data_IF_168058239453
#
_entry.id   IF_168058239453
#
_cell.length_a   1.000
_cell.length_b   1.000
_cell.length_c   1.000
_cell.angle_alpha   90.00
_cell.angle_beta   90.00
_cell.angle_gamma   90.00
#
_symmetry.space_group_name_H-M   'P 1'
#
loop_
_entity.id
_entity.type
_entity.pdbx_description
1 polymer ?
#
# COMPACT_ATOMS: atom_id res chain seq x y z
N UNK A 1 20.35 -13.91 -1.54
CA UNK A 1 20.45 -13.92 0.40
C UNK A 1 21.29 -12.42 0.45
N UNK A 2 20.92 -11.14 1.39
CA UNK A 2 21.59 -10.24 1.41
C UNK A 2 21.78 -10.54 2.85
N UNK A 3 23.01 -9.41 3.66
CA UNK A 3 23.08 -9.02 5.14
C UNK A 3 22.78 -8.17 5.20
N UNK A 4 23.07 -7.80 6.95
CA UNK A 4 22.19 -6.18 7.32
C UNK A 4 22.66 -4.80 6.89
N UNK A 5 24.08 -5.18 6.39
CA UNK A 5 25.00 -4.27 5.35
C UNK A 5 24.92 -3.76 4.19
N UNK A 6 24.60 -4.94 3.54
CA UNK A 6 24.11 -5.09 2.44
C UNK A 6 22.62 -4.13 2.27
N UNK A 7 21.64 -4.72 3.19
CA UNK A 7 20.42 -4.04 3.16
C UNK A 7 20.21 -2.40 3.54
N UNK A 8 21.44 -2.12 4.40
CA UNK A 8 21.18 -0.35 4.53
C UNK A 8 22.01 0.43 3.49
N UNK A 9 22.60 -0.38 2.45
CA UNK A 9 23.23 -0.25 1.51
C UNK A 9 22.37 -0.18 0.05
N UNK A 10 21.07 -1.02 0.14
CA UNK A 10 20.14 -0.74 -0.77
C UNK A 10 20.12 0.46 -1.70
N UNK A 11 19.55 0.46 -2.76
CA UNK A 11 19.52 1.78 -3.42
C UNK A 11 17.76 2.27 -2.93
N UNK A 12 17.51 3.38 -2.48
CA UNK A 12 16.21 3.92 -2.11
C UNK A 12 15.18 3.30 -2.73
N UNK A 13 15.18 2.59 -4.00
CA UNK A 13 14.12 2.02 -5.03
C UNK A 13 13.85 1.00 -4.70
N UNK A 14 14.30 -0.33 -3.62
CA UNK A 14 13.54 -1.33 -2.82
C UNK A 14 12.77 -1.17 -1.98
N UNK A 15 11.71 -1.69 -2.19
CA UNK A 15 10.51 -2.39 -1.53
C UNK A 15 10.94 -3.09 -0.37
N UNK A 16 10.82 -2.97 0.84
CA UNK A 16 11.20 -3.98 1.92
C UNK A 16 9.59 -4.66 2.59
N UNK A 17 9.61 -6.02 2.24
CA UNK A 17 8.30 -6.90 2.31
C UNK A 17 8.77 -7.22 4.01
N UNK A 18 8.12 -6.95 4.92
CA UNK A 18 8.12 -7.95 6.47
C UNK A 18 7.03 -7.83 7.19
N UNK A 19 6.98 -9.05 7.93
CA UNK A 19 5.81 -9.59 8.86
C UNK A 19 4.97 -8.67 9.96
N UNK A 20 5.70 -7.72 10.27
CA UNK A 20 5.06 -6.77 11.32
C UNK A 20 5.15 -5.68 11.45
N UNK A 21 4.12 -4.87 11.54
CA UNK A 21 3.27 -3.35 11.08
C UNK A 21 4.21 -2.49 11.79
N UNK A 22 4.84 -2.56 13.49
CA UNK A 22 5.62 -1.92 13.73
C UNK A 22 6.65 -1.60 13.12
N UNK A 23 7.89 -2.70 12.12
CA UNK A 23 8.59 -2.85 11.82
C UNK A 23 8.60 -1.72 10.11
N UNK A 24 7.43 -2.03 10.02
CA UNK A 24 6.90 -1.23 8.54
C UNK A 24 7.07 0.37 8.90
N UNK A 25 6.09 0.50 9.90
CA UNK A 25 5.63 2.09 10.09
C UNK A 25 7.00 2.61 10.70
N UNK A 26 7.97 1.83 11.25
CA UNK A 26 9.11 2.79 12.29
C UNK A 26 9.85 2.84 10.65
N UNK A 27 9.83 1.66 9.72
CA UNK A 27 11.18 2.29 8.14
C UNK A 27 10.85 3.53 7.31
N UNK A 28 9.10 3.35 7.45
CA UNK A 28 8.40 4.40 6.76
C UNK A 28 8.40 5.69 7.38
N UNK A 29 8.73 5.72 8.47
CA UNK A 29 8.28 7.25 8.98
C UNK A 29 9.89 7.52 9.85
N UNK A 30 11.34 6.71 9.09
CA UNK A 30 12.47 7.02 9.04
C UNK A 30 13.06 7.82 7.78
N UNK A 31 12.13 6.97 6.68
CA UNK A 31 13.00 7.34 5.31
C UNK A 31 11.79 8.64 5.45
N UNK A 32 10.94 9.10 5.47
CA UNK A 32 9.97 9.90 5.44
C UNK A 32 10.62 11.31 6.32
N UNK A 33 11.04 10.84 7.44
CA UNK A 33 11.78 11.96 8.73
C UNK A 33 13.25 12.42 7.46
N UNK A 34 13.95 11.63 6.78
CA UNK A 34 14.80 12.10 6.01
C UNK A 34 14.47 13.11 4.58
N UNK A 35 13.18 13.63 4.56
CA UNK A 35 13.07 14.75 3.36
C UNK A 35 12.91 15.56 4.34
N UNK A 36 13.63 17.06 3.57
CA UNK A 36 13.53 18.01 4.19
C UNK A 36 12.34 18.97 3.82
N UNK A 37 11.36 18.73 2.55
CA UNK A 37 9.83 18.78 2.51
C UNK A 37 8.96 18.92 3.55
N UNK A 38 8.07 19.98 3.62
CA UNK A 38 7.03 19.61 5.19
C UNK A 38 6.28 18.89 5.12
N UNK A 39 5.95 18.08 6.12
CA UNK A 39 4.77 17.14 5.80
C UNK A 39 3.46 17.54 5.98
N UNK A 40 2.79 16.65 4.76
CA UNK A 40 1.50 17.34 4.25
C UNK A 40 0.37 15.91 5.00
N UNK A 41 -0.42 16.20 5.70
CA UNK A 41 -1.40 14.64 5.91
C UNK A 41 -2.48 15.27 5.51
N UNK A 42 -3.62 13.60 4.97
CA UNK A 42 -4.45 13.39 4.15
C UNK A 42 -5.27 13.29 5.27
N UNK A 43 -6.28 13.15 5.67
CA UNK A 43 -7.87 12.42 6.24
C UNK A 43 -8.58 12.08 5.59
N UNK A 44 -8.65 10.66 5.58
CA UNK A 44 -10.26 9.84 4.75
C UNK A 44 -11.05 10.63 5.08
N UNK A 45 -11.94 10.53 4.20
CA UNK A 45 -13.53 11.54 4.75
C UNK A 45 -14.36 10.44 4.55
N UNK A 46 -14.89 9.47 5.41
CA UNK A 46 -15.87 8.87 5.69
C UNK A 46 -17.33 9.53 5.40
N UNK A 47 -18.42 9.15 4.58
CA UNK A 47 -19.91 9.59 4.74
C UNK A 47 -20.86 8.53 5.42
N UNK A 48 -21.65 7.90 6.11
CA UNK A 48 -22.35 7.07 6.43
C UNK A 48 -23.65 7.31 5.52
N UNK A 49 -24.04 6.38 4.63
CA UNK A 49 -25.16 7.06 3.70
C UNK A 49 -26.55 6.21 4.34
N UNK A 50 -26.23 5.19 4.98
CA UNK A 50 -27.37 4.19 5.16
C UNK A 50 -27.15 4.41 7.21
N UNK A 51 -28.15 4.89 7.76
CA UNK A 51 -28.35 4.50 8.96
C UNK A 51 -28.24 3.32 9.75
N UNK A 52 -28.28 2.33 8.88
CA UNK A 52 -29.03 1.05 9.63
C UNK A 52 -27.72 0.42 9.49
N UNK A 53 -26.25 0.95 9.18
CA UNK A 53 -25.13 0.46 9.41
C UNK A 53 -24.49 0.48 10.87
N UNK A 54 -23.99 -0.48 11.46
CA UNK A 54 -23.62 -0.55 13.23
C UNK A 54 -22.18 0.12 12.57
N UNK A 55 -21.96 1.13 13.80
CA UNK A 55 -20.24 1.75 13.75
C UNK A 55 -19.04 0.85 13.59
N UNK A 56 -19.35 -0.42 14.60
CA UNK A 56 -18.38 -1.44 14.44
C UNK A 56 -18.50 -2.10 12.67
N UNK A 57 -19.47 -2.10 12.22
CA UNK A 57 -19.45 -3.07 10.68
C UNK A 57 -18.78 -2.19 9.53
N UNK A 58 -18.87 -0.53 9.75
CA UNK A 58 -18.34 0.25 9.09
C UNK A 58 -16.59 0.02 9.90
N UNK A 59 -16.47 0.37 10.68
CA UNK A 59 -14.75 0.02 10.83
C UNK A 59 -14.17 -0.72 10.69
N UNK A 60 -14.87 -1.95 10.28
CA UNK A 60 -14.26 -3.78 9.95
C UNK A 60 -13.90 -3.39 8.69
N UNK A 61 -14.88 -2.44 7.60
CA UNK A 61 -15.06 -2.35 6.10
C UNK A 61 -13.85 -1.66 5.58
N UNK A 62 -13.83 -0.58 6.80
CA UNK A 62 -12.78 0.57 6.52
C UNK A 62 -11.17 0.11 7.00
N UNK A 63 -11.31 -1.14 7.94
CA UNK A 63 -9.68 -1.33 8.27
C UNK A 63 -9.69 -2.65 7.32
N UNK A 64 -10.63 -3.20 6.13
CA UNK A 64 -10.66 -4.13 5.15
C UNK A 64 -9.93 -3.18 4.00
N UNK A 65 -10.27 -1.72 3.47
CA UNK A 65 -9.38 -1.47 2.74
C UNK A 65 -8.16 -1.25 2.63
N UNK A 66 -7.40 -1.25 1.53
CA UNK A 66 -5.95 -1.46 1.81
C UNK A 66 -5.35 0.22 1.60
N UNK A 67 -6.28 0.90 2.40
CA UNK A 67 -5.43 2.42 2.49
C UNK A 67 -5.76 2.85 4.30
N UNK A 68 -4.63 4.02 4.25
CA UNK A 68 -4.92 5.13 5.36
C UNK A 68 -5.87 6.16 5.69
N UNK A 69 -6.12 5.85 7.05
CA UNK A 69 -7.23 6.60 7.63
C UNK A 69 -6.66 8.05 7.80
N UNK A 70 -4.98 7.87 8.21
CA UNK A 70 -3.89 9.38 8.12
C UNK A 70 -3.20 9.28 7.45
N UNK A 71 -3.16 10.04 5.76
CA UNK A 71 -1.83 9.26 5.00
C UNK A 71 -1.10 10.59 5.02
N UNK A 72 -0.01 10.28 5.26
CA UNK A 72 1.27 11.44 6.03
C UNK A 72 2.10 11.23 4.63
N UNK A 73 2.49 12.41 3.91
CA UNK A 73 3.14 12.33 3.40
C UNK A 73 4.13 13.38 2.73
N UNK A 74 5.08 13.63 2.24
CA UNK A 74 6.09 14.46 1.75
C UNK A 74 6.65 14.77 0.29
N UNK A 75 6.37 15.61 -0.54
CA UNK A 75 7.29 15.77 -1.82
C UNK A 75 8.95 14.98 -2.02
N UNK A 76 8.66 13.93 -2.50
CA UNK A 76 9.96 13.20 -2.63
C UNK A 76 9.97 12.01 -2.16
N UNK A 77 9.03 11.88 -1.57
CA UNK A 77 8.77 10.39 -0.68
C UNK A 77 8.36 9.71 -1.70
N UNK A 78 8.44 7.80 -1.58
CA UNK A 78 8.29 7.32 -2.67
C UNK A 78 6.75 6.39 -2.06
N UNK A 79 5.97 5.95 -3.28
CA UNK A 79 4.82 5.85 -2.63
C UNK A 79 4.53 4.21 -3.64
N UNK A 80 3.85 3.70 -3.13
CA UNK A 80 3.55 2.75 -4.17
C UNK A 80 0.99 3.11 -4.13
N UNK A 81 0.81 2.54 -5.54
CA UNK A 81 -0.42 2.36 -5.64
C UNK A 81 -1.56 1.22 -4.88
N UNK A 82 -2.60 1.37 -4.27
CA UNK A 82 -3.24 0.56 -3.49
C UNK A 82 -4.45 -0.16 -4.64
N UNK A 83 -4.78 0.42 -5.36
CA UNK A 83 -6.00 0.22 -6.58
C UNK A 83 -5.69 -0.05 -7.56
N UNK A 84 -6.41 -0.74 -8.61
CA UNK A 84 -6.10 -0.22 -10.19
C UNK A 84 -6.94 0.43 -10.64
N UNK A 85 -6.59 1.98 -11.68
CA UNK A 85 -7.11 2.34 -12.33
C UNK A 85 -6.74 2.77 -13.42
N UNK A 86 -7.74 1.79 -14.55
CA UNK A 86 -7.60 2.21 -16.22
C UNK A 86 -7.76 2.94 -16.54
N UNK A 87 -8.56 3.90 -16.52
CA UNK A 87 -8.94 5.30 -16.60
C UNK A 87 -7.43 6.52 -16.63
N UNK A 88 -6.93 6.39 -15.42
CA UNK A 88 -5.97 7.02 -15.14
C UNK A 88 -4.44 6.42 -15.38
N UNK A 89 -4.38 5.43 -15.58
CA UNK A 89 -3.38 4.25 -15.81
C UNK A 89 -2.36 4.43 -14.44
N UNK A 90 -2.93 3.91 -13.29
CA UNK A 90 -1.89 3.26 -12.63
C UNK A 90 -2.68 2.02 -12.21
N UNK A 91 -1.36 1.00 -11.80
CA UNK A 91 -2.17 0.25 -11.46
C UNK A 91 -1.73 -0.62 -9.79
N UNK A 92 -2.34 -1.26 -8.93
CA UNK A 92 -1.68 -1.89 -7.54
C UNK A 92 -0.61 -2.56 -7.23
N UNK A 93 0.22 -1.92 -6.66
CA UNK A 93 1.71 -2.22 -6.34
C UNK A 93 3.04 -1.68 -7.61
N UNK A 94 2.11 -0.86 -8.42
CA UNK A 94 2.91 0.33 -8.84
C UNK A 94 3.75 1.29 -8.27
N UNK A 95 4.57 1.73 -8.09
CA UNK A 95 5.57 2.72 -7.98
C UNK A 95 5.97 4.17 -8.26
N UNK A 96 6.26 5.05 -7.38
CA UNK A 96 6.64 6.10 -7.63
C UNK A 96 7.25 7.15 -6.73
N UNK A 97 7.23 8.48 -7.56
CA UNK A 97 7.52 9.66 -6.52
C UNK A 97 6.67 10.62 -6.57
N UNK A 98 6.54 11.44 -5.32
CA UNK A 98 5.51 12.15 -5.10
C UNK A 98 6.93 13.63 -5.55
N UNK A 99 6.15 14.15 -6.73
CA UNK A 99 6.98 15.20 -7.87
C UNK A 99 6.57 16.69 -6.72
N UNK A 100 4.98 16.99 -6.60
CA UNK A 100 4.62 17.78 -6.27
C UNK A 100 2.62 18.01 -5.66
N UNK A 101 2.75 18.48 -5.27
CA UNK A 101 1.16 18.41 -4.08
C UNK A 101 0.42 19.48 -5.01
N UNK A 102 -0.54 19.62 -5.44
CA UNK A 102 -1.12 21.30 -6.21
C UNK A 102 -2.36 21.37 -5.70
N UNK A 103 -2.88 22.59 -5.46
CA UNK A 103 -3.95 22.80 -4.77
C UNK A 103 -4.58 23.88 -5.80
N UNK A 104 -6.08 23.41 -6.20
CA UNK A 104 -6.05 24.38 -7.17
C UNK A 104 -7.81 23.76 -6.73
N UNK A 105 -8.54 25.39 -6.48
CA UNK A 105 -9.50 25.95 -5.91
C UNK A 105 -10.49 24.99 -5.39
N UNK A 106 -11.23 24.18 -4.87
CA UNK A 106 -11.87 23.16 -3.93
C UNK A 106 -10.94 21.43 -4.00
N UNK A 107 -10.28 21.29 -4.87
CA UNK A 107 -9.52 20.14 -5.31
C UNK A 107 -7.98 20.11 -5.04
N UNK A 108 -7.67 19.06 -4.70
CA UNK A 108 -6.06 18.69 -4.13
C UNK A 108 -5.63 17.45 -5.43
N UNK A 109 -4.54 17.64 -5.87
CA UNK A 109 -4.15 16.69 -6.77
C UNK A 109 -2.55 16.47 -5.91
N UNK A 110 -1.73 15.17 -6.02
CA UNK A 110 -0.74 14.77 -6.00
C UNK A 110 -0.16 14.46 -7.17
N UNK A 111 1.06 14.73 -7.90
CA UNK A 111 1.88 14.66 -9.06
C UNK A 111 2.53 13.75 -8.87
N UNK A 112 2.94 12.35 -9.85
CA UNK A 112 3.67 11.10 -9.01
C UNK A 112 4.51 10.81 -10.26
N UNK A 113 5.78 11.04 -10.25
CA UNK A 113 6.32 10.31 -11.49
C UNK A 113 6.79 8.98 -10.98
N UNK A 114 5.79 7.69 -11.78
CA UNK A 114 5.95 5.90 -11.94
C UNK A 114 7.54 5.91 -11.90
N UNK A 115 7.83 4.65 -11.50
CA UNK A 115 9.26 4.38 -12.10
C UNK A 115 9.72 4.14 -13.55
N UNK A 116 8.65 3.88 -14.25
CA UNK A 116 8.61 3.98 -15.86
C UNK A 116 8.48 5.48 -16.63
N UNK A 117 8.95 6.36 -15.18
CA UNK A 117 9.07 7.55 -15.92
C UNK A 117 7.68 8.87 -16.80
N UNK A 118 6.54 7.57 -16.14
CA UNK A 118 5.20 8.33 -16.61
C UNK A 118 4.60 9.21 -15.42
N UNK A 119 4.39 10.55 -15.61
CA UNK A 119 3.86 11.51 -14.78
C UNK A 119 2.01 11.09 -14.65
N UNK A 120 1.80 11.02 -13.40
CA UNK A 120 0.12 11.03 -13.33
C UNK A 120 -0.20 11.85 -12.16
N UNK A 121 -1.21 12.47 -12.57
CA UNK A 121 -2.11 13.65 -11.62
C UNK A 121 -2.98 12.59 -10.64
N UNK A 122 -2.66 12.57 -9.98
CA UNK A 122 -3.75 11.89 -8.75
C UNK A 122 -4.57 12.28 -7.93
N UNK A 123 -5.97 11.69 -8.01
CA UNK A 123 -7.19 12.42 -7.67
C UNK A 123 -7.12 11.73 -6.00
N UNK A 124 -7.78 11.70 -5.21
CA UNK A 124 -8.55 11.23 -4.37
C UNK A 124 -9.50 9.98 -4.78
N UNK A 125 -9.89 8.87 -4.29
CA UNK A 125 -10.28 7.68 -4.62
C UNK A 125 -11.78 7.48 -3.32
N UNK A 126 -12.82 7.43 -4.09
CA UNK A 126 -13.87 7.18 -3.58
C UNK A 126 -14.19 5.68 -3.45
N UNK A 127 -14.30 4.65 -1.97
CA UNK A 127 -14.56 3.37 -1.98
C UNK A 127 -16.16 3.35 -1.47
N UNK A 128 -16.69 2.24 -2.29
CA UNK A 128 -18.45 2.26 -1.68
C UNK A 128 -18.60 0.88 -1.09
N UNK A 129 -18.99 1.26 0.17
CA UNK A 129 -19.44 -0.13 0.50
C UNK A 129 -21.03 -0.39 -0.14
N UNK A 130 -21.32 -1.26 -0.61
CA UNK A 130 -22.18 -1.43 -1.50
C UNK A 130 -23.18 -3.06 -1.09
N UNK A 131 -24.21 -2.92 -1.35
CA UNK A 131 -25.58 -4.30 -0.68
C UNK A 131 -26.36 -3.93 -1.61
N UNK A 132 -26.21 -5.40 -2.39
CA UNK A 132 -26.80 -6.45 -3.38
C UNK A 132 -28.71 -5.99 -2.86
N UNK A 133 -29.51 -5.15 -3.25
CA UNK A 133 -31.29 -5.65 -2.44
C UNK A 133 -31.91 -6.32 -4.22
N UNK A 134 -32.56 -7.38 -3.78
CA UNK A 134 -33.36 -8.29 -4.58
C UNK A 134 -34.28 -7.45 -4.83
N UNK A 135 -35.03 -6.34 -5.77
CA UNK A 135 -35.99 -5.58 -6.21
C UNK A 135 -37.14 -6.52 -7.59
N UNK A 136 -37.80 -7.31 -6.94
CA UNK A 136 -37.93 -8.53 -7.77
C UNK A 136 -37.57 -9.35 -8.78
N UNK A 137 -37.55 -8.87 -10.44
CA UNK A 137 -36.27 -9.75 -10.72
C UNK A 137 -34.80 -9.02 -11.47
N UNK A 138 -35.16 -7.87 -10.66
CA UNK A 138 -34.09 -6.81 -10.60
C UNK A 138 -32.84 -6.85 -9.32
N UNK A 139 -32.02 -6.46 -9.46
CA UNK A 139 -30.99 -6.46 -8.43
C UNK A 139 -30.76 -4.60 -8.18
N UNK A 140 -30.77 -4.17 -7.34
CA UNK A 140 -30.69 -2.65 -6.92
C UNK A 140 -29.27 -2.81 -5.87
N UNK A 141 -28.39 -1.62 -6.66
CA UNK A 141 -27.10 -1.73 -5.76
C UNK A 141 -27.42 -0.55 -4.84
N UNK A 142 -27.38 -0.70 -3.45
CA UNK A 142 -27.51 0.31 -2.43
C UNK A 142 -26.17 0.64 -1.67
N UNK A 143 -25.73 2.01 -2.17
CA UNK A 143 -24.63 2.72 -1.27
C UNK A 143 -24.89 3.12 0.44
N UNK A 144 -24.40 1.83 0.92
CA UNK A 144 -24.40 1.80 2.42
C UNK A 144 -23.69 2.68 3.37
N UNK A 145 -22.09 3.26 2.54
CA UNK A 145 -21.45 4.22 2.90
C UNK A 145 -19.98 4.50 1.88
N UNK A 146 -19.88 5.38 2.30
CA UNK A 146 -18.21 5.69 1.64
C UNK A 146 -17.42 6.04 2.39
N UNK A 147 -15.70 6.24 1.59
CA UNK A 147 -14.64 6.42 2.21
C UNK A 147 -13.40 7.11 1.04
N UNK A 148 -13.28 8.36 1.26
CA UNK A 148 -12.38 8.90 0.10
C UNK A 148 -11.65 9.47 0.80
N UNK A 149 -10.26 9.04 0.37
CA UNK A 149 -8.76 8.97 -0.25
C UNK A 149 -7.93 9.10 -0.69
N UNK A 150 -6.86 9.54 -0.70
CA UNK A 150 -5.90 9.18 -1.76
C UNK A 150 -5.45 7.51 -2.05
N UNK A 151 -5.37 7.35 -2.96
CA UNK A 151 -5.13 5.49 -2.36
C UNK A 151 -3.53 5.02 -2.89
N UNK A 152 -2.78 5.61 -2.66
CA UNK A 152 -1.27 5.56 -1.89
C UNK A 152 -0.96 5.18 -0.82
N UNK A 153 0.05 4.49 -0.52
CA UNK A 153 0.77 3.93 0.87
C UNK A 153 2.20 4.61 0.25
N UNK A 154 3.40 4.84 1.92
CA UNK A 154 4.71 4.53 1.74
C UNK A 154 5.20 3.16 0.84
N UNK A 155 6.02 3.27 0.11
CA UNK A 155 6.76 2.90 -0.48
C UNK A 155 8.35 1.69 -0.06
N UNK A 156 8.28 2.00 1.04
CA UNK A 156 9.88 1.75 1.42
C UNK A 156 10.21 0.72 2.66
N UNK A 157 8.58 0.66 3.07
CA UNK A 157 8.51 -1.08 4.12
C UNK A 157 7.15 -1.22 3.58
N UNK A 158 6.38 -2.32 3.33
CA UNK A 158 4.58 -2.86 3.37
C UNK A 158 4.91 -4.15 4.24
N UNK A 159 3.71 -4.45 4.82
CA UNK A 159 3.69 -6.08 5.19
C UNK A 159 3.42 -6.61 4.62
N UNK A 160 3.29 -8.06 4.90
CA UNK A 160 3.34 -9.20 3.66
C UNK A 160 1.66 -9.29 3.54
N UNK A 161 1.07 -9.14 4.58
CA UNK A 161 -0.61 -9.39 3.98
C UNK A 161 -1.25 -8.03 3.39
N UNK A 162 -0.60 -6.67 3.66
CA UNK A 162 -1.22 -5.47 2.71
C UNK A 162 -0.53 -5.76 1.08
N UNK A 163 0.55 -6.63 1.08
CA UNK A 163 1.00 -6.72 -0.45
C UNK A 163 0.34 -7.86 -1.05
N UNK A 164 -0.59 -8.34 -0.26
CA UNK A 164 -1.41 -9.25 -1.09
C UNK A 164 -2.14 -8.80 -2.63
N UNK A 165 -1.63 -9.23 -3.62
CA UNK A 165 -2.38 -8.55 -4.96
C UNK A 165 -1.56 -7.56 -5.76
N UNK A 166 -0.48 -6.83 -4.81
CA UNK A 166 0.40 -6.19 -5.60
C UNK A 166 1.50 -6.89 -6.51
N UNK A 167 2.09 -6.16 -6.88
CA UNK A 167 3.27 -6.52 -8.35
C UNK A 167 4.34 -5.58 -8.18
N UNK A 168 5.17 -5.88 -7.46
CA UNK A 168 6.87 -5.23 -7.23
C UNK A 168 8.08 -5.55 -7.83
N UNK A 169 8.57 -4.64 -8.22
CA UNK A 169 9.89 -5.17 -9.04
C UNK A 169 11.23 -4.98 -8.81
N UNK A 170 11.33 -4.19 -7.70
CA UNK A 170 12.78 -4.22 -6.67
C UNK A 170 11.87 -4.95 -4.77
N UNK A 171 12.13 -5.52 -4.46
CA UNK A 171 11.80 -6.46 -3.31
C UNK A 171 12.94 -6.70 -2.79
N UNK A 172 12.36 -6.49 -1.30
CA UNK A 172 13.66 -7.47 -0.52
C UNK A 172 12.34 -7.87 0.33
N UNK A 173 12.38 -9.17 1.00
CA UNK A 173 11.56 -10.34 1.73
C UNK A 173 12.42 -10.34 2.77
N UNK A 174 11.73 -9.84 4.00
CA UNK A 174 12.09 -9.97 5.43
C UNK A 174 11.71 -11.22 6.06
N UNK A 175 12.30 -11.95 5.89
CA UNK A 175 11.73 -13.28 6.52
C UNK A 175 12.02 -13.52 8.02
N UNK A 176 12.62 -12.93 8.79
CA UNK A 176 12.80 -13.41 10.19
C UNK A 176 11.55 -13.26 11.08
N UNK A 177 10.67 -12.93 10.74
CA UNK A 177 9.32 -12.75 11.36
C UNK A 177 7.95 -13.07 10.12
N UNK A 178 8.49 -14.19 9.61
CA UNK A 178 7.24 -14.80 9.13
C UNK A 178 6.58 -16.30 9.93
N UNK A 179 5.43 -15.77 10.47
CA UNK A 179 5.08 -16.64 11.27
C UNK A 179 3.99 -17.96 11.25
N UNK A 180 3.45 -17.28 9.60
CA UNK A 180 2.60 -18.18 8.93
C UNK A 180 2.93 -19.14 7.83
N UNK A 181 2.51 -20.50 7.64
CA UNK A 181 2.57 -21.20 7.08
C UNK A 181 2.26 -20.61 5.58
N UNK A 182 2.77 -20.84 4.36
CA UNK A 182 2.57 -20.20 2.74
C UNK A 182 2.69 -18.16 2.57
N UNK A 183 2.93 -18.10 3.89
CA UNK A 183 3.10 -16.68 4.00
C UNK A 183 5.17 -15.81 3.29
N UNK A 184 5.48 -16.79 3.19
CA UNK A 184 6.90 -16.53 2.17
C UNK A 184 6.66 -16.91 1.16
N UNK A 185 5.91 -17.79 0.85
CA UNK A 185 5.62 -18.10 -0.97
C UNK A 185 4.66 -16.80 -1.12
N UNK A 186 3.48 -16.18 -0.50
CA UNK A 186 2.73 -14.84 -0.29
C UNK A 186 3.78 -13.89 -1.18
N UNK A 187 5.03 -13.58 -0.05
CA UNK A 187 6.04 -12.64 -0.36
C UNK A 187 6.78 -12.59 -1.29
N UNK A 188 7.50 -14.08 -1.84
CA UNK A 188 8.34 -14.25 -2.87
C UNK A 188 7.20 -13.75 -3.92
N UNK A 189 5.79 -14.39 -4.00
CA UNK A 189 5.08 -14.22 -5.18
C UNK A 189 4.77 -12.79 -5.52
N UNK A 190 4.99 -12.16 -5.13
CA UNK A 190 4.89 -10.48 -5.39
C UNK A 190 6.00 -9.72 -6.16
N UNK A 191 7.11 -10.60 -6.55
CA UNK A 191 8.46 -9.81 -6.89
C UNK A 191 7.87 -10.24 -8.57
N UNK A 192 8.10 -8.96 -9.66
CA UNK A 192 7.61 -9.39 -11.03
C UNK A 192 9.14 -9.61 -11.56
N UNK A 193 10.16 -9.59 -11.09
CA UNK A 193 11.67 -9.72 -11.51
C UNK A 193 12.38 -10.93 -10.88
N UNK A 194 12.84 -12.01 -10.99
CA UNK A 194 13.53 -12.53 -9.76
C UNK A 194 14.67 -12.17 -9.81
N UNK A 195 15.35 -11.13 -10.69
CA UNK A 195 17.06 -10.58 -10.06
C UNK A 195 16.87 -9.71 -9.45
N UNK A 196 15.48 -8.57 -9.31
CA UNK A 196 15.42 -7.81 -8.03
C UNK A 196 15.05 -7.98 -6.81
N UNK A 197 15.11 -9.33 -7.05
CA UNK A 197 14.68 -10.02 -5.58
C UNK A 197 15.64 -10.33 -4.78
N UNK A 198 15.51 -9.85 -3.61
CA UNK A 198 16.25 -10.00 -2.38
C UNK A 198 15.93 -10.73 -1.23
N UNK A 199 16.58 -11.40 -0.49
CA UNK A 199 15.92 -12.15 0.73
C UNK A 199 16.73 -11.64 1.79
N UNK A 200 16.43 -10.67 2.77
CA UNK A 200 16.92 -10.98 4.37
C UNK A 200 16.73 -11.77 5.32
N UNK A 201 17.87 -11.97 5.92
CA UNK A 201 17.65 -12.74 7.30
C UNK A 201 18.64 -12.71 8.09
N UNK A 202 18.49 -12.71 8.98
CA UNK A 202 19.52 -12.70 10.49
C UNK A 202 20.13 -13.67 11.24
N UNK A 203 19.21 -14.59 10.26
CA UNK A 203 19.61 -16.48 10.77
C UNK A 203 19.82 -16.84 10.00
N UNK A 204 20.23 -18.34 10.20
CA UNK A 204 20.52 -19.76 9.17
C UNK A 204 19.09 -19.67 8.40
N UNK A 205 18.85 -19.41 7.01
CA UNK A 205 17.69 -20.01 6.57
C UNK A 205 17.53 -21.43 6.82
N UNK A 206 16.71 -21.93 7.25
CA UNK A 206 16.28 -23.39 7.32
C UNK A 206 15.13 -23.35 6.38
N UNK A 207 15.04 -23.44 5.10
CA UNK A 207 13.90 -23.56 3.95
C UNK A 207 12.81 -24.66 4.80
N UNK A 208 13.39 -25.48 4.90
CA UNK A 208 12.13 -26.83 5.74
C UNK A 208 10.63 -26.26 6.24
N UNK A 209 11.66 -25.36 6.99
CA UNK A 209 10.45 -24.41 8.11
C UNK A 209 9.11 -23.97 7.18
N UNK A 210 9.80 -22.97 6.21
CA UNK A 210 8.99 -22.40 5.40
C UNK A 210 7.85 -23.55 4.58
N UNK A 211 7.93 -24.38 4.16
CA UNK A 211 7.88 -25.26 3.41
C UNK A 211 6.86 -26.64 4.00
N UNK A 212 7.26 -26.69 5.11
CA UNK A 212 6.62 -27.94 6.31
C UNK A 212 4.94 -27.78 5.84
N UNK A 213 4.30 -28.84 5.41
CA UNK A 213 3.13 -28.86 5.37
C UNK A 213 2.19 -28.30 6.61
#
# INVERSE_FOLDING_TARGET
RIDYKELENLEDDYTLLCGINKKVNNINQEKLSKLETPLVCFKAQVKKEDKRIKDEELDSWIRSLNILEELNIKIGARIIFCVNNWDKNYYNGEQGIIEDILYEEEKIYISIIKNNGMKILLEPYTFFMEELEQSGKDFVVNILASVTQFPIKLAYAITIHKSQGMSIEKLVCDIDHIFENGQLYVALSRATNPNTLKIYSTKKINFGFYFAN
#
